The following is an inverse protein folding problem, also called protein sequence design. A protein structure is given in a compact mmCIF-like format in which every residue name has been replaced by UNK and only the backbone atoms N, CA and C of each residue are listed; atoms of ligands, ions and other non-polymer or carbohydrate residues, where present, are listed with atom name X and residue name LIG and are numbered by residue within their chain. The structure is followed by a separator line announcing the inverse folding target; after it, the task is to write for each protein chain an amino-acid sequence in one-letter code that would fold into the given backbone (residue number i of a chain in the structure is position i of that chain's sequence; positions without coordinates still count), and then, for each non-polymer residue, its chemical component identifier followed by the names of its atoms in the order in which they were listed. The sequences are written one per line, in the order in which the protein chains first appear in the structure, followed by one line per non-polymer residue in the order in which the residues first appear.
data_IF_033628776571
#
_entry.id   IF_033628776571
#
_cell.length_a   1.000
_cell.length_b   1.000
_cell.length_c   1.000
_cell.angle_alpha   90.00
_cell.angle_beta   90.00
_cell.angle_gamma   90.00
#
_symmetry.space_group_name_H-M   'P 1'
#
loop_
_entity.id
_entity.type
_entity.pdbx_description
1 polymer ?
#
# COMPACT_ATOMS: atom_id res chain seq x y z
N UNK A 1 0.26 9.93 -24.79
CA UNK A 1 -0.54 8.76 -24.18
C UNK A 1 -0.34 8.75 -22.39
N UNK A 2 -1.52 9.46 -22.19
CA UNK A 2 -1.35 9.09 -20.43
C UNK A 2 -1.12 8.09 -19.54
N UNK A 3 -0.86 7.91 -18.75
CA UNK A 3 -0.79 6.41 -17.65
C UNK A 3 -1.95 6.03 -17.57
N UNK A 4 -2.95 7.02 -18.06
CA UNK A 4 -4.65 6.63 -17.39
C UNK A 4 -4.98 5.47 -18.89
N UNK A 5 -4.25 6.12 -19.73
CA UNK A 5 -4.61 5.09 -20.98
C UNK A 5 -4.25 3.82 -21.11
N UNK A 6 -3.64 3.57 -20.48
CA UNK A 6 -2.98 1.88 -20.06
C UNK A 6 -3.47 1.40 -19.51
N UNK A 7 -4.53 1.86 -18.18
CA UNK A 7 -4.62 1.23 -17.23
C UNK A 7 -6.11 0.65 -17.38
N UNK A 8 -5.96 -0.94 -17.09
CA UNK A 8 -7.61 -1.42 -16.77
C UNK A 8 -7.67 -1.50 -15.24
N UNK A 9 -9.11 -0.28 -15.43
CA UNK A 9 -10.04 -0.86 -13.73
C UNK A 9 -10.90 -1.32 -14.06
N UNK A 10 -11.28 -2.82 -13.16
CA UNK A 10 -12.15 -3.59 -12.88
C UNK A 10 -13.57 -3.16 -12.95
N UNK A 11 -14.33 -3.78 -13.12
CA UNK A 11 -15.99 -3.51 -13.20
C UNK A 11 -16.26 -2.14 -12.45
N UNK A 12 -15.74 -2.29 -10.90
CA UNK A 12 -16.21 -1.50 -9.85
C UNK A 12 -14.83 -0.06 -9.90
N UNK A 13 -14.19 -0.10 -10.51
CA UNK A 13 -13.78 1.25 -11.01
C UNK A 13 -12.16 1.38 -10.19
N UNK A 14 -12.18 -0.41 -9.75
CA UNK A 14 -10.85 -0.01 -8.79
C UNK A 14 -9.35 -1.14 -9.57
N UNK A 15 -8.44 -0.63 -9.25
CA UNK A 15 -7.48 -1.07 -9.57
C UNK A 15 -6.52 -1.96 -8.37
N UNK A 16 -5.76 -2.75 -7.74
CA UNK A 16 -4.65 -2.95 -7.41
C UNK A 16 -3.43 -2.43 -7.16
N UNK A 17 -2.84 -1.65 -6.29
CA UNK A 17 -1.56 -1.02 -5.74
C UNK A 17 -0.99 -2.05 -5.37
N UNK A 18 0.02 -2.36 -5.33
CA UNK A 18 1.42 -3.39 -4.65
C UNK A 18 2.38 -1.82 -4.41
N UNK A 19 2.63 -1.95 -2.82
CA UNK A 19 3.36 -1.01 -2.37
C UNK A 19 4.39 -1.17 -1.81
N UNK A 20 5.98 -0.79 -2.31
CA UNK A 20 7.10 -2.03 -2.20
C UNK A 20 7.91 -0.55 -1.60
N UNK A 21 9.09 -0.53 -0.96
CA UNK A 21 9.68 0.15 -0.20
C UNK A 21 10.86 0.11 -1.17
N UNK A 22 11.05 1.37 -1.75
CA UNK A 22 12.22 1.50 -3.07
C UNK A 22 13.59 1.38 -2.76
N UNK A 23 13.74 1.63 -1.46
CA UNK A 23 15.38 1.18 -0.74
C UNK A 23 15.82 -0.13 -0.47
N UNK A 24 14.80 -0.67 -0.19
CA UNK A 24 15.40 -1.90 0.38
C UNK A 24 14.71 -3.33 -0.86
N UNK A 25 13.70 -2.74 -1.59
CA UNK A 25 12.88 -3.53 -2.02
C UNK A 25 11.56 -4.44 -1.38
N UNK A 26 11.45 -4.23 -0.15
CA UNK A 26 10.66 -5.14 0.60
C UNK A 26 9.38 -4.48 -0.01
N UNK A 27 8.32 -5.77 -0.14
CA UNK A 27 7.00 -5.38 -0.20
C UNK A 27 6.15 -4.97 1.04
N UNK A 28 5.48 -3.84 1.12
CA UNK A 28 4.81 -3.20 2.28
C UNK A 28 4.04 -3.68 2.28
N UNK A 29 2.66 -3.64 1.57
CA UNK A 29 1.34 -3.53 1.36
C UNK A 29 0.66 -3.69 0.17
N UNK A 30 -1.00 -4.20 0.20
CA UNK A 30 -1.69 -4.11 -1.27
C UNK A 30 -2.57 -3.33 -0.59
N UNK A 31 -3.23 -2.66 -1.72
CA UNK A 31 -4.34 -1.82 -0.93
C UNK A 31 -5.01 -1.21 -2.44
N UNK A 32 -6.24 -0.54 -2.42
CA UNK A 32 -7.25 -0.67 -3.74
C UNK A 32 -7.16 0.88 -4.30
N UNK A 33 -6.72 1.26 -5.43
CA UNK A 33 -6.92 2.47 -5.92
C UNK A 33 -8.28 3.21 -6.72
N UNK A 34 -8.86 3.79 -7.27
CA UNK A 34 -9.99 4.33 -8.10
C UNK A 34 -9.14 5.18 -8.59
N UNK A 35 -9.54 5.76 -10.11
CA UNK A 35 -8.95 6.70 -10.85
C UNK A 35 -8.70 7.79 -9.96
N UNK A 36 -9.49 8.53 -9.22
CA UNK A 36 -9.39 9.93 -8.20
C UNK A 36 -8.35 9.63 -7.10
N UNK A 37 -8.09 8.32 -6.64
CA UNK A 37 -7.32 8.17 -5.86
C UNK A 37 -6.27 8.12 -6.22
N UNK A 38 -6.00 7.65 -7.47
CA UNK A 38 -4.72 7.70 -8.07
C UNK A 38 -4.41 9.10 -8.38
N UNK A 39 -5.19 9.54 -9.19
CA UNK A 39 -4.96 10.95 -9.31
C UNK A 39 -4.27 12.03 -8.16
N UNK A 40 -4.70 12.24 -7.01
CA UNK A 40 -4.51 12.76 -5.65
C UNK A 40 -2.85 11.92 -5.32
N UNK A 41 -2.93 10.65 -5.42
CA UNK A 41 -1.48 9.83 -5.42
C UNK A 41 -0.28 10.59 -6.29
N UNK A 42 -0.42 11.13 -7.57
CA UNK A 42 -0.07 11.77 -8.45
C UNK A 42 0.44 13.33 -7.94
N UNK A 43 -0.58 13.92 -7.29
CA UNK A 43 -0.88 15.09 -7.36
C UNK A 43 -0.23 15.42 -6.25
N UNK A 44 -0.40 14.56 -5.11
CA UNK A 44 0.06 15.01 -3.64
C UNK A 44 1.56 14.47 -3.55
N UNK A 45 2.02 13.42 -4.31
CA UNK A 45 3.45 12.62 -3.78
C UNK A 45 3.60 11.22 -2.59
N UNK A 46 2.02 11.60 -2.52
CA UNK A 46 1.99 10.57 -1.08
C UNK A 46 0.50 9.44 -1.55
N UNK A 47 0.71 8.31 -1.06
CA UNK A 47 -0.55 7.36 -1.47
C UNK A 47 -1.52 7.41 -0.81
N UNK A 48 -2.54 7.52 -2.40
CA UNK A 48 -3.50 7.70 -1.36
C UNK A 48 -4.86 6.67 -2.06
N UNK A 49 -5.85 5.87 -1.11
CA UNK A 49 -5.86 4.77 -1.62
C UNK A 49 -7.67 5.06 -1.36
N UNK A 50 -8.40 4.08 -2.03
CA UNK A 50 -10.31 4.08 -1.95
C UNK A 50 -10.46 2.67 -1.32
N UNK A 51 -11.31 2.80 0.03
CA UNK A 51 -11.36 1.97 0.76
C UNK A 51 -12.75 1.18 0.57
N UNK A 52 -12.74 -0.36 0.03
CA UNK A 52 -14.32 -0.89 -0.63
C UNK A 52 -15.04 -0.41 0.45
N UNK A 53 -15.00 -1.23 1.91
CA UNK A 53 -15.75 -1.68 3.42
C UNK A 53 -16.37 -0.11 3.53
N UNK A 54 -15.47 1.36 3.48
CA UNK A 54 -16.12 2.34 3.61
C UNK A 54 -16.08 3.31 2.84
N UNK A 55 -16.21 3.02 1.81
CA UNK A 55 -16.45 3.68 0.33
C UNK A 55 -16.05 5.22 0.88
N UNK A 56 -15.01 5.12 0.99
CA UNK A 56 -14.15 6.69 0.57
C UNK A 56 -12.54 6.42 0.77
N UNK A 57 -12.32 7.76 0.58
CA UNK A 57 -10.78 7.97 0.21
C UNK A 57 -9.93 7.80 1.55
N UNK A 58 -8.40 7.44 1.75
CA UNK A 58 -7.97 7.57 3.17
C UNK A 58 -6.28 8.16 2.03
N UNK A 59 -5.35 8.70 2.98
CA UNK A 59 -3.76 8.81 2.71
C UNK A 59 -3.37 8.10 3.75
N UNK A 60 -2.54 7.09 2.91
CA UNK A 60 -1.44 6.20 3.85
C UNK A 60 -1.05 7.17 4.88
N UNK A 61 -1.20 7.07 6.56
CA UNK A 61 -0.36 7.72 7.21
C UNK A 61 -0.96 9.34 7.81
N UNK A 62 -2.60 9.08 7.38
CA UNK A 62 -3.00 10.42 7.97
C UNK A 62 -3.18 10.60 9.59
N UNK A 63 -3.50 10.02 9.79
CA UNK A 63 -3.60 9.80 11.18
C UNK A 63 -2.57 9.43 11.91
N UNK A 64 -1.77 8.49 11.42
CA UNK A 64 -0.38 7.94 12.53
C UNK A 64 0.62 8.39 12.17
N UNK A 65 0.79 9.37 11.08
CA UNK A 65 1.88 9.38 10.31
C UNK A 65 2.85 9.25 9.66
N UNK A 66 2.39 7.68 9.72
CA UNK A 66 3.53 6.93 9.11
C UNK A 66 3.15 6.53 7.39
N UNK A 67 3.43 8.01 6.73
CA UNK A 67 3.09 8.04 5.24
C UNK A 67 4.22 7.79 4.15
N UNK A 68 3.46 7.57 3.29
CA UNK A 68 4.57 6.57 1.75
C UNK A 68 4.71 8.41 0.84
N UNK A 69 6.32 8.34 0.66
CA UNK A 69 6.55 9.33 -0.29
C UNK A 69 6.34 8.76 -1.65
N UNK A 70 5.88 8.86 -2.71
CA UNK A 70 6.16 8.12 -4.02
C UNK A 70 7.62 8.62 -4.59
N UNK A 71 7.64 7.29 -4.97
CA UNK A 71 9.25 7.28 -5.70
C UNK A 71 8.97 6.79 -7.61
N UNK A 72 8.40 6.09 -7.55
CA UNK A 72 7.84 5.18 -9.24
C UNK A 72 6.45 4.99 -8.51
N UNK A 73 6.32 4.93 -10.21
CA UNK A 73 5.12 4.66 -10.11
C UNK A 73 4.95 3.20 -11.48
N UNK A 74 5.13 2.36 -11.58
CA UNK A 74 4.91 1.19 -12.53
C UNK A 74 3.75 0.34 -12.84
N UNK A 75 3.43 0.10 -13.79
CA UNK A 75 2.22 -1.05 -13.83
C UNK A 75 2.67 -2.52 -14.83
N UNK A 76 1.61 -3.41 -14.72
CA UNK A 76 2.19 -4.63 -15.21
C UNK A 76 2.19 -4.64 -16.53
N UNK A 77 2.03 -5.97 -17.30
CA UNK A 77 2.34 -5.77 -18.82
C UNK A 77 0.75 -5.89 -19.40
N UNK A 78 -0.20 -6.42 -18.55
CA UNK A 78 -1.76 -5.85 -18.92
C UNK A 78 -2.31 -4.46 -18.32
N UNK A 79 -1.69 -4.04 -17.30
CA UNK A 79 -2.43 -2.45 -17.02
C UNK A 79 -3.34 -2.80 -15.84
N UNK A 80 -3.62 -3.46 -14.97
CA UNK A 80 -4.23 -4.35 -14.46
C UNK A 80 -3.75 -4.15 -12.76
N UNK A 81 -2.54 -4.13 -12.82
CA UNK A 81 -2.30 -3.95 -11.20
C UNK A 81 -0.72 -2.93 -11.48
N UNK A 82 -1.05 -2.02 -10.24
CA UNK A 82 0.13 -1.34 -10.04
C UNK A 82 1.24 -1.13 -8.81
N UNK A 83 2.24 -1.16 -9.24
CA UNK A 83 3.75 -1.23 -8.66
C UNK A 83 4.04 0.29 -8.32
N UNK A 84 3.83 0.70 -6.62
CA UNK A 84 4.45 1.80 -6.67
C UNK A 84 5.34 1.82 -5.64
N UNK A 85 6.99 2.25 -6.07
CA UNK A 85 7.53 2.58 -4.85
C UNK A 85 7.82 3.62 -4.10
N UNK A 86 7.73 3.74 -3.16
CA UNK A 86 7.62 4.36 -2.25
C UNK A 86 9.10 4.25 -0.81
N UNK A 87 9.16 5.74 -0.34
CA UNK A 87 9.93 6.23 0.87
C UNK A 87 8.67 5.63 1.60
N UNK A 88 8.71 4.75 2.47
CA UNK A 88 7.91 4.49 3.92
C UNK A 88 8.50 5.20 4.78
N UNK A 89 7.60 5.82 5.84
CA UNK A 89 7.80 6.53 7.20
C UNK A 89 7.23 5.66 8.40
N UNK A 90 7.99 4.79 8.90
CA UNK A 90 7.67 4.02 10.28
C UNK A 90 6.83 2.74 9.40
N UNK A 91 5.73 1.89 10.44
CA UNK A 91 5.39 0.81 9.80
C UNK A 91 4.27 1.13 9.25
N UNK A 92 4.18 0.46 8.15
CA UNK A 92 2.94 0.65 6.94
C UNK A 92 2.02 -0.08 7.48
N UNK A 93 1.69 -1.80 8.36
CA UNK A 93 0.64 -2.66 8.56
C UNK A 93 0.07 -1.89 10.29
N UNK A 94 -0.90 -1.59 9.93
CA UNK A 94 -2.03 -1.12 11.11
C UNK A 94 -1.44 -2.13 12.43
N UNK A 95 -0.99 -2.86 12.24
CA UNK A 95 -0.39 -3.85 13.83
C UNK A 95 0.95 -3.55 14.38
N UNK A 96 1.44 -2.61 13.28
CA UNK A 96 3.14 -1.87 14.05
C UNK A 96 4.04 -2.87 13.58
N UNK A 97 3.78 -3.44 12.49
CA UNK A 97 5.05 -4.38 11.62
C UNK A 97 5.18 -3.34 9.93
N UNK A 98 6.80 -3.19 9.80
CA UNK A 98 6.96 -2.81 8.67
C UNK A 98 6.12 -2.80 7.67
N UNK A 99 5.90 -4.55 7.43
CA UNK A 99 5.19 -4.69 6.24
C UNK A 99 4.10 -5.60 6.38
N UNK A 100 2.84 -5.20 5.92
CA UNK A 100 1.98 -6.32 6.20
C UNK A 100 1.87 -7.86 5.94
N UNK A 101 3.27 -7.94 5.13
CA UNK A 101 3.39 -9.23 5.01
C UNK A 101 4.83 -10.12 5.80
N UNK A 102 4.21 -9.61 7.72
CA UNK A 102 5.28 -10.25 8.61
C UNK A 102 4.75 -11.51 8.99
N UNK A 103 3.93 -12.52 8.29
CA UNK A 103 4.10 -13.87 8.46
C UNK A 103 4.27 -14.11 6.98
N UNK A 104 5.03 -15.96 7.27
CA UNK A 104 4.83 -16.64 5.90
C UNK A 104 4.63 -18.25 6.61
N UNK A 105 4.88 -18.97 5.38
CA UNK A 105 3.94 -20.07 5.99
C UNK A 105 5.16 -21.30 5.92
N UNK A 106 4.75 -22.12 6.10
CA UNK A 106 5.96 -23.53 6.57
C UNK A 106 5.36 -24.62 6.42
N UNK A 107 5.84 -25.69 6.43
CA UNK A 107 6.15 -27.27 6.40
C UNK A 107 4.79 -27.20 5.23
N UNK A 108 5.07 -26.41 3.81
CA UNK A 108 4.26 -26.50 2.56
C UNK A 108 2.77 -26.31 2.86
N UNK A 109 2.61 -25.05 3.90
CA UNK A 109 1.78 -24.73 4.16
C UNK A 109 0.26 -24.79 5.56
N UNK A 110 0.90 -26.09 6.28
CA UNK A 110 0.17 -26.42 7.20
C UNK A 110 0.39 -25.54 8.39
N UNK A 111 1.35 -24.44 8.37
CA UNK A 111 1.64 -24.05 9.50
C UNK A 111 2.45 -22.61 8.96
N UNK A 112 2.47 -21.44 9.73
CA UNK A 112 3.10 -20.28 9.49
C UNK A 112 3.72 -19.43 10.67
N UNK A 113 4.62 -18.36 10.16
CA UNK A 113 5.19 -17.81 11.68
C UNK A 113 5.29 -16.43 11.26
N UNK A 114 5.49 -15.88 12.39
CA UNK A 114 5.97 -14.18 11.75
C UNK A 114 7.31 -14.04 11.92
N UNK A 115 7.51 -13.30 10.89
CA UNK A 115 9.30 -13.13 10.27
C UNK A 115 9.71 -12.17 10.49
N UNK A 116 9.27 -11.46 11.01
CA UNK A 116 9.53 -9.68 12.10
C UNK A 116 9.42 -9.46 12.72
N UNK A 117 9.92 -8.33 13.80
CA UNK A 117 9.72 -7.96 14.94
C UNK A 117 8.56 -6.66 14.95
N UNK A 118 7.68 -6.34 15.63
CA UNK A 118 7.26 -5.25 15.54
C UNK A 118 8.36 -3.60 15.33
N UNK A 119 7.83 -2.73 14.81
CA UNK A 119 8.27 -1.43 14.86
C UNK A 119 7.76 -0.70 16.15
N UNK A 120 6.77 -0.56 16.45
CA UNK A 120 5.88 -0.23 16.89
C UNK A 120 4.64 -0.89 17.38
N UNK A 121 3.78 -0.20 18.78
CA UNK A 121 2.64 -1.51 19.21
C UNK A 121 1.53 -0.72 18.00
N UNK A 122 0.57 -1.65 18.33
CA UNK A 122 -0.59 -0.97 17.55
C UNK A 122 -1.26 -0.44 17.84
N UNK A 123 -1.58 0.35 19.09
CA UNK A 123 -1.64 1.25 19.73
C UNK A 123 -1.22 2.64 19.35
N UNK A 124 0.14 2.64 19.21
CA UNK A 124 0.73 4.33 18.55
C UNK A 124 0.53 4.20 16.95
N UNK A 125 0.34 3.48 16.47
CA UNK A 125 -0.57 3.10 15.06
C UNK A 125 -1.33 4.20 14.65
N UNK A 126 -2.52 4.38 15.49
CA UNK A 126 -3.59 4.86 15.66
C UNK A 126 -3.94 5.94 16.44
N UNK A 127 -2.80 6.03 17.92
CA UNK A 127 -2.93 6.86 18.74
C UNK A 127 -3.03 8.30 18.42
N UNK A 128 -2.57 8.44 17.42
CA UNK A 128 -2.84 9.80 16.67
C UNK A 128 -3.71 10.80 15.82
N UNK A 129 -4.84 10.59 16.79
CA UNK A 129 -6.25 11.40 15.99
C UNK A 129 -6.35 12.49 16.28
#
# INVERSE_FOLDING_TARGET
MSLYDQLKFDANGLIPAIIQEQSTGRVLMMAWMNRASLEKTIESGKTHFWSRSRQKFWMKGESSGHTQAVKDIAFDCDGDTLLIQVEQIGAACHEGYKSCFFRSSESGGSTFKTTEAQLVAPEQVYSKK
#
